data_IF_887469676646
#
_entry.id   IF_887469676646
#
_cell.length_a   1.000
_cell.length_b   1.000
_cell.length_c   1.000
_cell.angle_alpha   90.00
_cell.angle_beta   90.00
_cell.angle_gamma   90.00
#
_symmetry.space_group_name_H-M   'P 1'
#
loop_
_entity.id
_entity.type
_entity.pdbx_description
1 polymer ?
#
# COMPACT_ATOMS: atom_id res chain seq x y z
N UNK A 1 -0.38 13.56 7.02
CA UNK A 1 -0.31 14.49 7.67
C UNK A 1 -1.73 13.87 8.39
N UNK A 2 -1.48 13.71 9.46
CA UNK A 2 -2.10 12.82 11.17
C UNK A 2 -2.06 13.60 12.36
N UNK A 3 -2.58 14.59 12.50
CA UNK A 3 -1.85 15.95 13.43
C UNK A 3 -2.93 16.44 13.78
N UNK A 4 -4.30 16.78 13.84
CA UNK A 4 -4.89 17.97 13.59
C UNK A 4 -5.31 18.13 15.40
N UNK A 5 -5.69 16.83 15.68
CA UNK A 5 -6.07 16.57 17.12
C UNK A 5 -5.22 17.01 18.67
N UNK A 6 -4.45 16.62 18.20
CA UNK A 6 -3.27 16.76 19.62
C UNK A 6 -2.41 17.76 19.59
N UNK A 7 -2.05 18.46 17.98
CA UNK A 7 -1.62 19.92 18.18
C UNK A 7 -2.75 21.20 18.42
N UNK A 8 -3.92 20.69 18.52
CA UNK A 8 -5.03 21.79 19.16
C UNK A 8 -4.84 21.91 20.93
N UNK A 9 -5.33 23.30 21.48
CA UNK A 9 -5.45 23.58 22.58
C UNK A 9 -6.16 22.87 23.40
N UNK A 10 -6.68 22.42 24.62
CA UNK A 10 -7.48 21.19 25.01
C UNK A 10 -9.06 21.97 24.60
N UNK A 11 -9.29 22.89 24.79
CA UNK A 11 -10.87 24.01 23.89
C UNK A 11 -11.19 23.60 22.66
N UNK A 12 -9.95 23.69 21.93
CA UNK A 12 -10.49 23.82 20.68
C UNK A 12 -10.47 21.97 19.50
N UNK A 13 -9.93 21.46 20.52
CA UNK A 13 -10.30 20.08 20.06
C UNK A 13 -11.61 19.49 19.82
N UNK A 14 -11.79 19.09 18.50
CA UNK A 14 -13.00 18.35 18.52
C UNK A 14 -13.05 17.38 19.19
N UNK A 15 -13.81 16.64 19.88
CA UNK A 15 -14.24 14.94 20.65
C UNK A 15 -14.18 14.16 19.22
N UNK A 16 -14.97 14.39 18.44
CA UNK A 16 -16.04 13.64 17.02
C UNK A 16 -14.40 13.59 16.21
N UNK A 17 -13.80 14.08 15.66
CA UNK A 17 -13.07 14.10 14.93
C UNK A 17 -11.90 12.45 14.62
N UNK A 18 -11.66 12.19 15.74
CA UNK A 18 -11.14 10.98 15.86
C UNK A 18 -11.78 9.70 15.53
N UNK A 19 -12.90 9.74 15.88
CA UNK A 19 -14.22 8.67 15.50
C UNK A 19 -14.89 8.98 14.11
N UNK A 20 -14.36 10.08 13.34
CA UNK A 20 -14.80 10.45 12.10
C UNK A 20 -13.75 9.41 10.99
N UNK A 21 -12.34 10.21 11.86
CA UNK A 21 -10.99 9.35 11.11
C UNK A 21 -10.78 7.79 11.03
N UNK A 22 -11.51 7.62 12.32
CA UNK A 22 -11.66 5.83 12.57
C UNK A 22 -12.69 5.50 11.41
N UNK A 23 -13.43 5.66 11.09
CA UNK A 23 -14.76 5.33 10.61
C UNK A 23 -14.65 5.52 9.22
N UNK A 24 -13.54 6.34 8.46
CA UNK A 24 -13.25 7.02 7.34
C UNK A 24 -12.57 5.86 6.96
N UNK A 25 -11.42 5.48 7.85
CA UNK A 25 -10.53 4.53 7.48
C UNK A 25 -10.90 3.25 7.22
N UNK A 26 -11.80 2.81 8.51
CA UNK A 26 -12.30 1.33 8.02
C UNK A 26 -13.42 1.13 6.92
N UNK A 27 -14.05 2.16 6.36
CA UNK A 27 -14.72 2.40 5.44
C UNK A 27 -13.62 2.27 3.82
N UNK A 28 -12.65 2.90 3.74
CA UNK A 28 -11.68 3.20 3.06
C UNK A 28 -10.99 1.67 2.81
N UNK A 29 -11.05 0.79 3.88
CA UNK A 29 -10.33 -0.96 3.69
C UNK A 29 -11.52 -1.92 3.48
N UNK A 30 -12.90 -1.68 4.46
CA UNK A 30 -13.73 -2.54 4.11
C UNK A 30 -14.29 -2.29 2.62
N UNK A 31 -15.01 -1.54 1.85
CA UNK A 31 -15.40 -1.36 0.69
C UNK A 31 -14.97 -1.55 -0.13
N UNK A 32 -14.99 -2.53 -0.72
CA UNK A 32 -15.34 -2.78 -2.16
C UNK A 32 -14.80 -2.07 -3.08
N UNK A 33 -13.41 -1.42 -3.31
CA UNK A 33 -13.25 -0.52 -4.31
C UNK A 33 -13.37 -1.58 -5.35
N UNK A 34 -14.30 -0.83 -6.70
CA UNK A 34 -13.88 -1.60 -7.86
C UNK A 34 -11.77 -1.91 -8.22
N UNK A 35 -12.18 -2.99 -8.38
CA UNK A 35 -10.79 -3.61 -8.17
C UNK A 35 -9.48 -2.72 -9.61
N UNK A 36 -8.80 -1.96 -8.93
CA UNK A 36 -7.16 -1.20 -9.40
C UNK A 36 -7.57 -1.26 -11.14
N UNK A 37 -7.80 -0.67 -12.38
CA UNK A 37 -7.39 -1.08 -13.23
C UNK A 37 -6.10 -2.21 -13.63
N UNK A 38 -6.34 -2.95 -13.99
CA UNK A 38 -4.77 -3.98 -14.77
C UNK A 38 -3.92 -3.35 -14.61
N UNK A 39 -2.41 -3.48 -13.89
CA UNK A 39 -1.56 -2.52 -14.21
C UNK A 39 -1.14 -1.82 -15.27
N UNK A 40 -1.01 -0.83 -15.83
CA UNK A 40 -0.45 -0.15 -16.40
C UNK A 40 0.88 0.44 -16.57
N UNK A 41 1.40 0.49 -15.65
CA UNK A 41 2.84 0.73 -15.51
C UNK A 41 3.60 -0.26 -15.05
N UNK A 42 5.12 -0.30 -15.51
CA UNK A 42 6.30 -0.74 -14.88
C UNK A 42 6.28 -1.54 -13.56
N UNK A 43 5.69 0.04 -12.64
CA UNK A 43 5.99 -0.25 -11.11
C UNK A 43 5.05 -1.01 -10.38
N UNK A 44 3.94 -0.78 -10.61
CA UNK A 44 2.13 -1.70 -10.52
C UNK A 44 2.79 -3.28 -10.95
N UNK A 45 3.00 -3.37 -12.30
CA UNK A 45 3.67 -4.59 -12.39
C UNK A 45 4.81 -5.26 -11.69
N UNK A 46 5.38 -4.36 -11.76
CA UNK A 46 6.72 -5.28 -10.52
C UNK A 46 6.03 -5.72 -9.44
N UNK A 47 6.11 -4.92 -8.96
CA UNK A 47 4.85 -4.62 -7.04
C UNK A 47 4.21 -5.80 -7.36
N UNK A 48 3.21 -6.08 -7.90
CA UNK A 48 2.61 -7.40 -8.37
C UNK A 48 2.56 -9.20 -8.89
N UNK A 49 3.99 -8.88 -9.30
CA UNK A 49 4.37 -10.14 -9.79
C UNK A 49 5.49 -10.42 -8.60
N UNK A 50 5.93 -9.26 -7.87
CA UNK A 50 7.04 -9.76 -6.65
C UNK A 50 6.09 -10.62 -5.81
N UNK A 51 4.77 -9.84 -5.69
CA UNK A 51 4.09 -10.39 -4.42
C UNK A 51 3.74 -11.93 -4.57
N UNK A 52 3.49 -12.49 -5.59
CA UNK A 52 3.36 -13.79 -6.64
C UNK A 52 4.61 -14.44 -6.43
N UNK A 53 6.13 -13.97 -6.71
CA UNK A 53 7.30 -14.31 -6.37
C UNK A 53 7.49 -15.73 -5.88
N UNK A 54 7.13 -15.68 -4.37
CA UNK A 54 7.20 -16.92 -3.80
C UNK A 54 6.57 -18.35 -4.29
N UNK A 55 5.34 -18.01 -5.23
CA UNK A 55 4.87 -19.15 -5.16
C UNK A 55 5.36 -19.92 -6.45
N UNK A 56 6.59 -19.15 -7.35
CA UNK A 56 6.73 -19.65 -8.37
C UNK A 56 7.14 -20.65 -8.43
N UNK A 57 7.07 -22.04 -8.11
CA UNK A 57 8.11 -23.14 -7.97
C UNK A 57 8.82 -23.72 -9.10
N UNK A 58 8.70 -22.88 -10.57
CA UNK A 58 9.34 -23.28 -11.95
C UNK A 58 10.85 -22.63 -11.54
N UNK A 59 10.76 -21.64 -10.31
CA UNK A 59 11.86 -21.03 -10.07
C UNK A 59 13.06 -21.76 -8.78
N UNK A 60 14.16 -21.67 -8.80
CA UNK A 60 14.98 -21.96 -7.60
C UNK A 60 14.81 -21.03 -6.20
N UNK A 61 15.01 -21.48 -4.92
CA UNK A 61 15.25 -19.89 -4.20
C UNK A 61 16.18 -18.98 -4.73
N UNK A 62 17.32 -19.24 -5.43
CA UNK A 62 17.83 -18.32 -6.17
C UNK A 62 17.60 -17.29 -6.86
N UNK A 63 16.64 -18.26 -7.77
CA UNK A 63 15.95 -17.31 -8.92
C UNK A 63 15.08 -16.54 -8.70
N UNK A 64 14.42 -17.29 -7.40
CA UNK A 64 13.20 -16.36 -6.71
C UNK A 64 13.52 -15.01 -5.72
N UNK A 65 15.02 -15.45 -5.41
CA UNK A 65 15.60 -14.18 -4.82
C UNK A 65 16.09 -13.15 -5.34
N UNK A 66 16.84 -13.38 -6.52
CA UNK A 66 16.90 -12.67 -7.63
C UNK A 66 16.30 -11.93 -8.76
N UNK A 67 14.99 -12.40 -8.49
CA UNK A 67 13.41 -12.08 -9.06
C UNK A 67 13.46 -10.77 -8.38
N UNK A 68 12.66 -11.14 -6.93
CA UNK A 68 12.51 -10.17 -6.11
C UNK A 68 13.13 -9.04 -5.93
N UNK A 69 14.37 -9.24 -5.90
CA UNK A 69 15.19 -8.08 -5.78
C UNK A 69 15.37 -7.02 -7.15
N UNK A 70 15.17 -7.30 -8.47
CA UNK A 70 15.27 -6.38 -9.35
C UNK A 70 13.75 -6.08 -10.06
N UNK A 71 12.56 -6.70 -9.14
CA UNK A 71 11.38 -6.29 -8.92
C UNK A 71 11.02 -5.12 -8.01
N UNK A 72 11.90 -5.20 -6.64
CA UNK A 72 12.23 -4.19 -5.85
C UNK A 72 12.74 -3.12 -6.44
N UNK A 73 13.74 -3.11 -6.95
CA UNK A 73 14.39 -2.10 -7.37
C UNK A 73 13.41 -1.39 -8.98
N UNK A 74 13.03 -2.21 -9.31
CA UNK A 74 11.89 -1.45 -10.66
C UNK A 74 10.86 -0.68 -9.68
N UNK A 75 10.14 -1.47 -8.95
CA UNK A 75 8.91 -0.66 -7.86
C UNK A 75 9.44 0.46 -7.22
N UNK A 76 10.97 0.46 -7.39
CA UNK A 76 11.72 2.02 -6.60
C UNK A 76 11.76 3.12 -7.20
N UNK A 77 11.88 2.76 -8.28
CA UNK A 77 12.72 3.38 -9.82
C UNK A 77 11.51 4.56 -9.72
N UNK A 78 12.11 5.65 -9.52
CA UNK A 78 10.98 6.85 -9.68
C UNK A 78 11.51 7.09 -11.02
N UNK A 79 10.65 7.59 -11.96
CA UNK A 79 10.60 8.10 -12.92
C UNK A 79 10.34 9.52 -13.01
#
# INVERSE_FOLDING_TARGET
MVFPLISLPPADRDPALSVLAREAAIAAVTTDHPAPPAATDAVSTAVALRAVTPTLTALTDDERALLSEWLHRIATSTA
#
